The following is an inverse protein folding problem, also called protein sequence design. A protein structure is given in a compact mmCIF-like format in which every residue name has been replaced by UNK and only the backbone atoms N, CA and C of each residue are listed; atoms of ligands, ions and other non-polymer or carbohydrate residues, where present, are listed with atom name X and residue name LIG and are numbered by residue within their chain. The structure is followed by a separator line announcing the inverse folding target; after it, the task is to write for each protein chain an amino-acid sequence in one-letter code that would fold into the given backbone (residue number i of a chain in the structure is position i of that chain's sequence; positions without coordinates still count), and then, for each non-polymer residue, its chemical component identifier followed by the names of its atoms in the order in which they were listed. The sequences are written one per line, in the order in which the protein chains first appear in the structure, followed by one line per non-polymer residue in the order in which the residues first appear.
data_IF_873514880067
#
_entry.id   IF_873514880067
#
_cell.length_a   1.000
_cell.length_b   1.000
_cell.length_c   1.000
_cell.angle_alpha   90.00
_cell.angle_beta   90.00
_cell.angle_gamma   90.00
#
_symmetry.space_group_name_H-M   'P 1'
#
loop_
_entity.id
_entity.type
_entity.pdbx_description
1 polymer ?
#
# COMPACT_ATOMS: atom_id res chain seq x y z
N UNK A 1 -7.56 -18.78 -1.67
CA UNK A 1 -8.96 -18.70 -1.21
C UNK A 1 -10.12 -18.23 -1.91
N UNK A 2 -10.04 -17.25 -2.77
CA UNK A 2 -11.51 -16.73 -3.82
C UNK A 2 -11.89 -18.08 -4.62
N UNK A 3 -10.89 -19.02 -4.93
CA UNK A 3 -11.77 -20.10 -5.79
C UNK A 3 -12.18 -21.07 -5.35
N UNK A 4 -12.23 -21.19 -3.83
CA UNK A 4 -12.15 -22.07 -3.00
C UNK A 4 -13.33 -21.86 -2.41
N UNK A 5 -13.47 -20.54 -1.93
CA UNK A 5 -14.77 -19.94 -1.69
C UNK A 5 -16.21 -19.99 -2.62
N UNK A 6 -15.24 -20.61 -3.85
CA UNK A 6 -17.09 -20.44 -5.14
C UNK A 6 -16.74 -22.18 -5.11
N UNK A 7 -15.65 -23.31 -4.85
CA UNK A 7 -16.11 -24.21 -5.38
C UNK A 7 -15.09 -24.59 -6.38
N UNK A 8 -14.25 -23.84 -7.22
CA UNK A 8 -13.76 -24.23 -8.33
C UNK A 8 -12.37 -24.56 -8.64
N UNK A 9 -12.66 -25.45 -9.02
CA UNK A 9 -11.11 -26.55 -9.35
C UNK A 9 -10.42 -25.92 -10.24
N UNK A 10 -8.95 -25.88 -10.67
CA UNK A 10 -8.19 -25.26 -11.84
C UNK A 10 -8.45 -25.86 -13.23
N UNK A 11 -9.27 -26.95 -13.16
CA UNK A 11 -9.76 -27.78 -14.38
C UNK A 11 -10.77 -26.72 -15.02
N UNK A 12 -12.06 -26.05 -14.51
CA UNK A 12 -12.69 -25.26 -14.89
C UNK A 12 -12.36 -23.97 -15.95
N UNK A 13 -10.75 -23.86 -15.78
CA UNK A 13 -10.39 -22.89 -16.50
C UNK A 13 -11.03 -21.52 -16.69
N UNK A 14 -11.63 -21.43 -15.13
CA UNK A 14 -12.22 -20.20 -15.12
C UNK A 14 -11.48 -18.52 -14.69
N UNK A 15 -11.29 -17.96 -15.81
CA UNK A 15 -10.77 -16.41 -15.93
C UNK A 15 -10.78 -15.66 -14.41
N UNK A 16 -9.49 -15.32 -13.75
CA UNK A 16 -9.34 -14.89 -12.69
C UNK A 16 -10.29 -13.79 -12.68
N UNK A 17 -10.53 -13.07 -13.43
CA UNK A 17 -11.26 -11.78 -13.40
C UNK A 17 -12.94 -12.25 -13.25
N UNK A 18 -12.74 -12.90 -13.57
CA UNK A 18 -14.52 -13.46 -13.51
C UNK A 18 -14.66 -14.17 -12.04
N UNK A 19 -13.85 -14.94 -11.52
CA UNK A 19 -13.41 -15.45 -10.21
C UNK A 19 -13.63 -14.41 -8.97
N UNK A 20 -13.09 -12.73 -9.42
CA UNK A 20 -12.72 -11.65 -8.69
C UNK A 20 -14.46 -10.91 -8.83
N UNK A 21 -14.81 -10.69 -10.07
CA UNK A 21 -16.15 -10.85 -10.28
C UNK A 21 -17.19 -11.26 -9.02
N UNK A 22 -17.25 -12.46 -9.54
CA UNK A 22 -17.99 -13.44 -8.61
C UNK A 22 -18.35 -12.93 -7.04
N UNK A 23 -16.61 -13.41 -6.44
CA UNK A 23 -16.71 -13.02 -5.31
C UNK A 23 -16.63 -11.69 -4.31
N UNK A 24 -16.56 -10.26 -5.12
CA UNK A 24 -16.66 -9.60 -4.91
C UNK A 24 -15.47 -8.80 -4.03
N UNK A 25 -14.35 -9.77 -3.55
CA UNK A 25 -13.80 -9.39 -2.75
C UNK A 25 -12.70 -8.27 -2.93
N UNK A 26 -13.10 -7.56 -1.83
CA UNK A 26 -11.93 -6.24 -2.02
C UNK A 26 -10.80 -6.67 -2.53
N UNK A 27 -9.96 -5.69 -3.43
CA UNK A 27 -8.84 -5.94 -3.77
C UNK A 27 -7.67 -5.30 -3.11
N UNK A 28 -7.08 -6.20 -2.43
CA UNK A 28 -6.15 -6.32 -1.22
C UNK A 28 -5.21 -5.79 -1.38
N UNK A 29 -4.91 -4.98 -2.74
CA UNK A 29 -3.51 -4.10 -2.87
C UNK A 29 -4.14 -2.16 -2.83
N UNK A 30 -5.91 -2.52 -3.11
CA UNK A 30 -6.90 -1.00 -2.86
C UNK A 30 -6.64 -0.77 -1.44
N UNK A 31 -7.31 -2.30 -0.56
CA UNK A 31 -7.82 -2.30 1.09
C UNK A 31 -6.09 -1.65 1.67
N UNK A 32 -5.05 -2.37 0.94
CA UNK A 32 -3.68 -2.31 1.68
C UNK A 32 -3.40 -0.34 1.71
N UNK A 33 -3.20 0.09 0.65
CA UNK A 33 -3.31 1.54 0.15
C UNK A 33 -4.02 2.35 0.64
N UNK A 34 -5.46 1.93 0.69
CA UNK A 34 -6.16 3.01 1.99
C UNK A 34 -5.89 2.97 3.24
N UNK A 35 -5.49 1.84 3.73
CA UNK A 35 -4.86 1.60 5.26
C UNK A 35 -3.71 2.19 5.30
N UNK A 36 -2.90 2.30 4.30
CA UNK A 36 -1.56 3.15 4.74
C UNK A 36 -1.48 4.75 4.52
N UNK A 37 -2.83 4.67 3.50
CA UNK A 37 -3.15 6.36 4.01
C UNK A 37 -3.64 6.59 5.05
N UNK A 38 -4.58 5.92 5.48
CA UNK A 38 -5.36 6.40 6.94
C UNK A 38 -4.67 6.60 7.98
N UNK A 39 -3.58 5.68 8.15
CA UNK A 39 -2.04 5.79 8.71
C UNK A 39 -1.60 6.97 8.33
N UNK A 40 -0.97 6.95 7.30
CA UNK A 40 -0.02 8.38 7.06
C UNK A 40 -1.10 9.91 7.53
N UNK A 41 -2.18 9.69 7.24
CA UNK A 41 -3.15 11.19 7.61
C UNK A 41 -2.61 11.21 9.30
N UNK A 42 -3.65 9.97 9.90
CA UNK A 42 -3.55 10.05 11.43
C UNK A 42 -1.88 11.08 12.00
N UNK A 43 -1.11 10.01 11.31
CA UNK A 43 0.51 10.62 11.63
C UNK A 43 0.72 11.88 11.61
N UNK A 44 0.36 12.75 10.71
CA UNK A 44 0.37 14.06 10.05
C UNK A 44 -0.71 14.79 10.79
N UNK A 45 -1.02 14.18 11.45
CA UNK A 45 -2.10 14.89 12.61
C UNK A 45 -1.65 14.93 13.87
N UNK A 46 -0.87 13.78 14.25
CA UNK A 46 -0.64 14.12 15.91
C UNK A 46 0.96 14.48 16.43
N UNK A 47 1.98 14.62 15.18
CA UNK A 47 2.96 15.52 15.33
C UNK A 47 4.14 15.59 16.12
N UNK A 48 4.15 14.52 16.98
CA UNK A 48 5.17 14.44 18.08
C UNK A 48 6.07 13.45 18.04
N UNK A 49 5.83 12.25 17.12
CA UNK A 49 7.23 10.96 17.00
C UNK A 49 7.04 10.50 15.52
N UNK A 50 6.20 11.34 14.69
CA UNK A 50 5.83 10.97 13.53
C UNK A 50 6.60 10.85 11.99
N UNK A 51 7.42 12.31 11.91
CA UNK A 51 8.40 13.03 11.31
C UNK A 51 9.51 11.64 10.70
N UNK A 52 9.96 11.39 12.23
CA UNK A 52 11.07 10.37 12.14
C UNK A 52 10.75 9.43 11.51
N UNK A 53 9.29 8.87 11.82
CA UNK A 53 8.99 7.34 11.39
C UNK A 53 8.73 7.49 9.72
N UNK A 54 8.19 8.52 9.20
CA UNK A 54 7.78 8.49 7.46
C UNK A 54 9.10 9.01 7.15
N UNK A 55 10.38 9.54 7.68
CA UNK A 55 11.66 10.05 6.60
C UNK A 55 12.55 8.73 7.53
N UNK A 56 11.85 8.18 8.25
CA UNK A 56 13.07 6.83 8.68
C UNK A 56 13.66 6.33 7.34
N UNK A 57 14.77 5.77 8.22
CA UNK A 57 15.57 5.05 6.64
C UNK A 57 16.38 3.86 7.46
N UNK A 58 15.91 2.44 6.54
CA UNK A 58 16.10 1.12 7.55
C UNK A 58 17.71 1.03 7.32
N UNK A 59 18.43 1.73 6.88
CA UNK A 59 19.37 1.25 6.78
C UNK A 59 20.78 2.06 6.90
N UNK A 60 21.98 2.20 7.93
CA UNK A 60 23.19 2.94 8.39
C UNK A 60 24.11 2.27 6.99
N UNK A 61 24.07 1.51 6.31
CA UNK A 61 25.48 0.80 5.05
C UNK A 61 24.96 1.48 4.10
N UNK A 62 25.96 1.02 3.08
CA UNK A 62 26.17 1.05 1.85
C UNK A 62 24.75 0.24 1.11
N UNK A 63 24.35 0.45 0.06
CA UNK A 63 22.72 0.01 -0.54
C UNK A 63 23.81 -0.93 -2.08
N UNK A 64 23.05 -2.20 -2.41
CA UNK A 64 22.86 -2.54 -3.63
C UNK A 64 23.05 -1.59 -4.59
N UNK A 65 23.60 -1.64 -5.87
CA UNK A 65 23.09 -0.58 -7.03
C UNK A 65 21.71 -1.53 -7.51
N UNK A 66 21.22 0.01 -7.99
CA UNK A 66 19.47 -0.71 -8.77
C UNK A 66 18.87 -0.09 -8.35
N UNK A 67 18.38 0.12 -6.75
CA UNK A 67 17.33 0.11 -5.74
C UNK A 67 17.28 1.42 -5.54
N UNK A 68 16.51 2.81 -5.98
CA UNK A 68 16.38 4.13 -5.25
C UNK A 68 16.17 4.16 -4.05
N UNK A 69 16.58 5.11 -3.08
CA UNK A 69 16.68 5.40 -1.57
C UNK A 69 14.89 5.69 -1.54
N UNK A 70 13.88 4.47 -1.60
CA UNK A 70 12.54 5.15 -1.72
C UNK A 70 12.02 5.16 0.04
N UNK A 71 11.73 6.28 0.39
CA UNK A 71 10.98 6.67 2.11
C UNK A 71 9.72 6.70 1.49
N UNK A 72 9.05 6.67 2.86
CA UNK A 72 7.63 6.80 3.16
C UNK A 72 7.25 7.72 2.30
N UNK A 73 7.76 8.46 2.75
CA UNK A 73 7.57 10.22 2.15
C UNK A 73 7.24 10.25 0.21
N UNK A 74 8.22 9.44 -0.21
CA UNK A 74 8.14 9.68 -1.67
C UNK A 74 6.80 8.90 -2.09
N UNK A 75 6.02 7.79 -1.61
CA UNK A 75 4.97 7.06 -2.22
C UNK A 75 3.86 8.15 -1.83
N UNK A 76 3.80 8.99 -0.56
CA UNK A 76 3.22 10.06 0.02
C UNK A 76 2.95 10.93 -0.79
N UNK A 77 4.30 11.63 -1.54
CA UNK A 77 4.07 12.68 -2.48
C UNK A 77 3.52 12.29 -4.28
N UNK A 78 4.30 11.25 -4.21
CA UNK A 78 4.22 10.51 -5.84
C UNK A 78 1.99 10.62 -5.48
N UNK A 79 1.87 10.54 -4.77
CA UNK A 79 0.07 10.29 -4.97
C UNK A 79 -0.80 11.13 -4.50
N UNK A 80 -0.46 12.06 -3.15
CA UNK A 80 -0.99 13.25 -2.67
C UNK A 80 -0.28 14.95 -2.86
N UNK A 81 0.87 14.81 -3.76
CA UNK A 81 1.67 16.15 -4.30
C UNK A 81 2.42 16.66 -2.89
N UNK A 82 3.14 17.35 -3.04
CA UNK A 82 4.22 18.17 -2.23
C UNK A 82 3.57 18.60 -0.93
N UNK A 83 2.16 18.98 -1.07
CA UNK A 83 1.52 19.83 0.08
C UNK A 83 0.61 18.89 0.61
N UNK A 84 0.62 17.48 0.15
CA UNK A 84 -0.37 16.24 1.07
C UNK A 84 -0.32 16.53 2.98
N UNK A 85 0.62 17.27 3.63
CA UNK A 85 0.80 17.55 4.88
C UNK A 85 -0.11 18.63 5.25
N UNK A 86 -0.52 19.08 4.53
CA UNK A 86 -1.44 20.27 4.71
C UNK A 86 -3.14 20.15 4.54
N UNK A 87 -3.04 18.85 3.61
CA UNK A 87 -4.62 18.26 3.36
C UNK A 87 -5.21 17.47 4.24
N UNK A 88 -4.27 16.75 5.09
CA UNK A 88 -4.54 15.73 6.43
C UNK A 88 -4.99 16.30 7.61
#
# INVERSE_FOLDING_TARGET
MERAMLGVSLRGQIRNEEIRRRTRVTDIAKRVARLKWQWAGHIARNGRWDLKVLEWRPRTGKRSVGVPPTRWTYDIRRIAGSRWRQAA
#
